data_IF_040894487045
#
_entry.id   IF_040894487045
#
_cell.length_a   1.000
_cell.length_b   1.000
_cell.length_c   1.000
_cell.angle_alpha   90.00
_cell.angle_beta   90.00
_cell.angle_gamma   90.00
#
_symmetry.space_group_name_H-M   'P 1'
#
loop_
_entity.id
_entity.type
_entity.pdbx_description
1 polymer ?
#
# COMPACT_ATOMS: atom_id res chain seq x y z
N UNK A 1 -21.99 3.00 10.32
CA UNK A 1 -20.45 3.29 10.79
C UNK A 1 -19.73 3.30 10.02
N UNK A 2 -19.09 4.02 9.67
CA UNK A 2 -17.77 4.21 8.59
C UNK A 2 -17.06 2.78 8.58
N UNK A 3 -16.62 2.27 7.64
CA UNK A 3 -15.68 1.42 7.58
C UNK A 3 -15.01 1.44 8.37
N UNK A 4 -13.92 1.06 9.37
CA UNK A 4 -12.62 1.23 10.23
C UNK A 4 -12.02 0.19 9.80
N UNK A 5 -10.81 0.60 9.27
CA UNK A 5 -9.31 0.14 8.84
C UNK A 5 -9.44 -1.11 9.73
N UNK A 6 -8.89 -1.09 10.66
CA UNK A 6 -8.93 -2.54 11.62
C UNK A 6 -10.11 -3.52 11.40
N UNK A 7 -11.40 -3.42 10.46
CA UNK A 7 -11.98 -4.33 10.62
C UNK A 7 -12.07 -4.55 9.44
N UNK A 8 -11.68 -3.55 7.97
CA UNK A 8 -11.15 -3.73 6.88
C UNK A 8 -9.39 -5.19 6.68
N UNK A 9 -8.57 -4.58 7.66
CA UNK A 9 -7.95 -5.54 7.83
C UNK A 9 -7.87 -6.93 8.55
N UNK A 10 -8.78 -7.40 9.35
CA UNK A 10 -8.82 -8.57 10.07
C UNK A 10 -9.19 -9.65 9.33
N UNK A 11 -9.49 -9.52 8.00
CA UNK A 11 -8.90 -10.90 7.22
C UNK A 11 -7.15 -11.36 7.00
N UNK A 12 -6.58 -10.22 7.04
CA UNK A 12 -5.33 -10.03 6.66
C UNK A 12 -4.33 -9.82 7.92
N UNK A 13 -4.64 -8.97 8.54
CA UNK A 13 -3.81 -8.95 10.20
C UNK A 13 -4.48 -8.55 10.71
N UNK A 14 -5.07 -10.24 11.85
CA UNK A 14 -6.17 -10.23 12.95
C UNK A 14 -5.14 -9.70 13.84
N UNK A 15 -3.53 -9.31 14.48
CA UNK A 15 -3.32 -9.33 15.67
C UNK A 15 -2.65 -8.04 15.46
N UNK A 16 -2.46 -7.13 16.58
CA UNK A 16 -1.98 -6.68 16.93
C UNK A 16 0.05 -6.34 16.61
N UNK A 17 0.50 -5.81 15.75
CA UNK A 17 1.78 -5.81 15.47
C UNK A 17 2.74 -4.58 15.79
N UNK A 18 1.98 -3.91 16.88
CA UNK A 18 2.45 -2.23 17.04
C UNK A 18 2.14 -1.24 15.48
N UNK A 19 2.54 -0.38 16.05
CA UNK A 19 2.79 0.68 15.06
C UNK A 19 1.75 1.14 14.12
N UNK A 20 1.98 1.58 13.19
CA UNK A 20 0.39 1.49 11.95
C UNK A 20 0.00 0.52 11.21
N UNK A 21 0.47 -1.02 11.53
CA UNK A 21 0.63 -1.61 10.13
C UNK A 21 -0.39 -2.25 9.90
N UNK A 22 -1.32 -2.22 11.24
CA UNK A 22 -3.18 -2.13 10.73
C UNK A 22 -3.93 -1.50 9.67
N UNK A 23 -3.47 -0.28 10.60
CA UNK A 23 -4.10 0.98 9.59
C UNK A 23 -3.57 1.13 8.24
N UNK A 24 -2.40 0.67 7.99
CA UNK A 24 -1.54 0.27 6.88
C UNK A 24 -2.48 -0.69 5.43
N UNK A 25 -2.55 -1.83 6.24
CA UNK A 25 -3.71 -3.20 5.43
C UNK A 25 -4.90 -2.61 5.61
N UNK A 26 -6.03 -1.97 6.52
CA UNK A 26 -7.15 -1.50 6.46
C UNK A 26 -7.52 -0.42 5.95
N UNK A 27 -6.66 0.30 5.19
CA UNK A 27 -6.53 1.66 4.39
C UNK A 27 -6.69 1.36 3.44
N UNK A 28 -5.91 0.00 2.88
CA UNK A 28 -5.45 -0.04 1.75
C UNK A 28 -6.57 -0.77 0.91
N UNK A 29 -7.11 -2.11 2.07
CA UNK A 29 -8.05 -2.69 1.60
C UNK A 29 -9.57 -1.86 1.56
N UNK A 30 -9.64 -0.41 2.19
CA UNK A 30 -10.96 0.41 1.95
C UNK A 30 -10.82 1.38 0.59
N UNK A 31 -9.55 1.80 0.28
CA UNK A 31 -8.91 2.52 -0.57
C UNK A 31 -9.44 1.58 -2.03
N UNK A 32 -9.48 0.23 -2.13
CA UNK A 32 -9.27 -0.65 -2.86
C UNK A 32 -11.04 -1.31 -3.51
N UNK A 33 -11.85 -0.89 -2.36
CA UNK A 33 -13.19 -1.06 -2.45
C UNK A 33 -13.57 0.14 -2.89
N UNK A 34 -12.87 1.49 -2.81
CA UNK A 34 -13.61 3.01 -3.52
C UNK A 34 -12.85 3.26 -4.58
N UNK A 35 -12.46 2.47 -5.73
CA UNK A 35 -11.96 2.28 -6.95
C UNK A 35 -11.00 3.16 -7.05
N UNK A 36 -9.65 3.27 -6.06
CA UNK A 36 -8.70 3.98 -6.23
C UNK A 36 -7.45 3.03 -7.14
N UNK A 37 -7.12 3.95 -8.12
CA UNK A 37 -6.29 3.29 -8.70
C UNK A 37 -4.74 2.67 -8.53
N UNK A 38 -4.03 3.29 -7.07
CA UNK A 38 -3.20 2.36 -7.11
C UNK A 38 -2.59 2.97 -5.19
N UNK A 39 -2.00 2.32 -4.43
CA UNK A 39 -1.76 2.82 -3.37
C UNK A 39 -0.31 2.92 -3.22
N UNK A 40 -0.04 4.01 -2.51
CA UNK A 40 1.80 4.08 -2.25
C UNK A 40 1.99 4.41 -0.41
N UNK A 41 2.45 2.74 -0.59
CA UNK A 41 2.86 2.51 1.21
C UNK A 41 4.49 2.98 1.36
N UNK A 42 4.51 4.54 2.51
CA UNK A 42 5.33 5.01 2.79
C UNK A 42 5.44 4.26 4.04
N UNK A 43 7.30 4.36 4.46
CA UNK A 43 7.21 3.31 5.94
C UNK A 43 9.18 3.52 5.97
N UNK A 44 9.30 3.95 7.28
CA UNK A 44 10.16 4.30 7.72
C UNK A 44 11.55 2.97 7.91
N UNK A 45 12.51 2.95 7.24
CA UNK A 45 13.58 2.16 7.40
C UNK A 45 13.21 1.67 8.68
N UNK A 46 13.80 0.16 8.84
CA UNK A 46 13.91 -0.57 10.20
C UNK A 46 12.71 -0.61 10.99
N UNK A 47 11.41 0.02 10.11
CA UNK A 47 10.24 0.01 11.34
C UNK A 47 9.36 -1.67 10.99
N UNK A 48 9.54 -2.16 11.79
CA UNK A 48 9.14 -3.68 12.08
C UNK A 48 7.32 -3.97 11.61
N UNK A 49 6.95 -3.23 12.54
CA UNK A 49 5.46 -3.29 11.78
C UNK A 49 5.03 -2.72 10.40
N UNK A 50 5.48 -2.24 9.80
CA UNK A 50 5.06 -1.58 8.14
C UNK A 50 6.19 -2.88 7.60
N UNK A 51 7.12 -3.42 7.67
CA UNK A 51 8.07 -4.03 6.99
C UNK A 51 7.03 -5.07 7.06
N UNK A 52 6.16 -6.46 8.35
CA UNK A 52 4.85 -7.17 8.26
C UNK A 52 3.81 -6.45 7.59
N UNK A 53 3.38 -5.09 7.84
CA UNK A 53 2.32 -4.96 6.62
C UNK A 53 2.57 -5.00 5.09
N UNK A 54 4.02 -4.66 4.73
CA UNK A 54 4.30 -4.64 3.49
C UNK A 54 4.40 -6.19 3.21
N UNK A 55 4.05 -6.84 3.71
CA UNK A 55 4.02 -8.77 3.24
C UNK A 55 3.11 -8.15 2.89
N UNK A 56 2.19 -8.32 3.93
CA UNK A 56 0.57 -8.48 3.96
C UNK A 56 -0.18 -7.93 2.46
N UNK A 57 0.31 -6.53 2.23
CA UNK A 57 -0.21 -5.65 1.20
C UNK A 57 0.36 -6.36 -0.02
N UNK A 58 1.07 -6.81 -0.67
CA UNK A 58 1.40 -8.00 -1.41
C UNK A 58 -0.11 -9.11 -1.53
N UNK A 59 -0.22 -9.81 -0.42
CA UNK A 59 -1.73 -10.40 -0.73
C UNK A 59 -3.00 -9.64 -1.16
N UNK A 60 -2.93 -8.60 -0.26
CA UNK A 60 -4.14 -7.54 -0.68
C UNK A 60 -4.11 -7.28 -2.09
N UNK A 61 -3.04 -6.82 -2.47
CA UNK A 61 -2.95 -6.18 -3.60
C UNK A 61 -3.13 -7.02 -4.86
N UNK A 62 -3.25 -8.79 -4.67
CA UNK A 62 -3.65 -9.85 -5.61
C UNK A 62 -5.20 -9.60 -5.05
N UNK A 63 -5.21 -9.95 -4.28
CA UNK A 63 -6.95 -10.19 -3.71
C UNK A 63 -8.15 -8.89 -4.37
N UNK A 64 -7.46 -7.81 -3.75
CA UNK A 64 -8.32 -6.50 -3.95
C UNK A 64 -7.38 -6.12 -5.56
N UNK A 65 -7.14 -6.39 -6.09
CA UNK A 65 -6.96 -6.14 -7.70
C UNK A 65 -6.49 -4.92 -7.61
N UNK A 66 -5.86 -4.31 -6.83
CA UNK A 66 -5.52 -2.90 -6.56
C UNK A 66 -3.71 -2.90 -6.95
N UNK A 67 -2.84 -1.98 -7.71
CA UNK A 67 -1.29 -2.00 -7.43
C UNK A 67 -0.93 -1.50 -6.33
N UNK A 68 -0.22 -1.59 -5.32
CA UNK A 68 0.77 -1.38 -4.44
C UNK A 68 2.23 -1.34 -4.57
N UNK A 69 2.81 0.52 -4.17
CA UNK A 69 4.01 0.44 -4.50
C UNK A 69 4.28 0.42 -3.16
N UNK A 70 5.84 -0.25 -2.51
CA UNK A 70 6.26 0.13 -0.76
C UNK A 70 7.50 1.16 -1.12
N UNK A 71 7.67 1.94 -0.43
CA UNK A 71 8.91 2.87 -0.53
C UNK A 71 9.63 2.71 0.61
N UNK A 72 10.36 2.52 1.09
CA UNK A 72 11.24 2.30 2.06
C UNK A 72 11.88 3.52 2.39
N UNK A 73 12.04 4.33 3.40
CA UNK A 73 12.92 5.75 3.35
C UNK A 73 14.10 5.89 4.52
N UNK A 74 14.98 5.92 3.61
CA UNK A 74 16.12 5.84 4.59
C UNK A 74 16.80 7.07 3.89
N UNK A 75 18.07 7.72 4.92
CA UNK A 75 18.35 8.58 5.13
C UNK A 75 19.33 8.84 3.99
N UNK A 76 19.25 7.78 2.88
CA UNK A 76 20.29 7.70 1.87
C UNK A 76 19.71 7.42 0.74
N UNK A 77 17.80 7.73 1.13
CA UNK A 77 17.12 7.48 -0.17
C UNK A 77 17.44 8.55 -1.00
N UNK A 78 17.90 8.37 -2.29
CA UNK A 78 18.26 9.51 -3.20
C UNK A 78 16.78 9.58 -3.82
N UNK A 79 17.08 11.67 -3.86
CA UNK A 79 15.78 11.70 -4.22
C UNK A 79 15.14 11.71 -5.98
N UNK A 80 16.32 11.04 -6.92
CA UNK A 80 16.13 11.36 -7.99
C UNK A 80 15.50 9.47 -8.04
N UNK A 81 15.75 9.15 -7.49
CA UNK A 81 15.64 7.35 -7.50
C UNK A 81 14.14 7.45 -7.45
N UNK A 82 14.12 8.14 -6.08
CA UNK A 82 12.28 8.22 -5.78
C UNK A 82 11.50 8.60 -7.11
N UNK A 83 11.65 9.86 -7.05
CA UNK A 83 10.53 10.73 -8.33
C UNK A 83 10.70 9.55 -9.77
N UNK A 84 11.42 9.38 -10.16
CA UNK A 84 11.40 8.04 -11.05
C UNK A 84 10.43 6.60 -11.01
N UNK A 85 10.55 6.30 -9.65
CA UNK A 85 9.86 5.11 -9.31
C UNK A 85 8.16 5.61 -9.47
N UNK A 86 8.24 6.64 -8.77
CA UNK A 86 6.52 7.54 -8.32
C UNK A 86 6.37 7.92 -9.69
N UNK A 87 6.89 8.09 -10.67
CA UNK A 87 6.55 8.43 -12.24
C UNK A 87 6.29 7.50 -12.82
N UNK A 88 7.23 6.60 -13.04
CA UNK A 88 6.74 4.81 -13.29
C UNK A 88 6.06 4.26 -13.09
N UNK A 89 5.33 4.40 -11.41
CA UNK A 89 4.44 3.57 -11.00
C UNK A 89 2.89 4.22 -11.94
N UNK A 90 2.75 6.02 -11.36
CA UNK A 90 1.89 6.42 -12.37
C UNK A 90 1.71 6.13 -13.48
N UNK A 91 2.11 6.28 -14.39
CA UNK A 91 2.44 5.51 -16.16
C UNK A 91 1.59 4.01 -16.28
N UNK A 92 1.96 3.38 -15.14
CA UNK A 92 1.44 1.73 -15.29
C UNK A 92 0.30 2.01 -15.01
N UNK A 93 -0.68 3.01 -14.13
CA UNK A 93 -1.50 3.19 -13.63
C UNK A 93 -2.89 3.69 -14.62
N UNK A 94 -1.95 4.61 -15.28
CA UNK A 94 -2.60 5.21 -16.60
C UNK A 94 -2.79 4.26 -17.73
N UNK A 95 -1.88 3.42 -17.47
CA UNK A 95 -2.00 2.32 -18.91
C UNK A 95 -3.10 1.29 -18.60
N UNK A 96 -2.86 0.66 -17.33
CA UNK A 96 -4.14 0.05 -16.72
C UNK A 96 -5.28 0.27 -17.16
N UNK A 97 -5.97 1.83 -17.03
CA UNK A 97 -7.10 2.60 -16.92
C UNK A 97 -7.14 2.59 -18.49
N UNK A 98 -6.12 2.94 -19.40
CA UNK A 98 -6.74 2.50 -20.80
C UNK A 98 -6.62 1.84 -21.44
N UNK A 99 -6.13 0.44 -21.07
CA UNK A 99 -6.00 -1.21 -21.20
C UNK A 99 -7.56 -1.19 -21.05
N UNK A 100 -8.49 -0.99 -20.04
CA UNK A 100 -10.12 -1.00 -19.79
C UNK A 100 -10.89 -0.66 -20.15
N UNK A 101 -10.73 0.69 -20.51
CA UNK A 101 -11.65 1.64 -21.58
C UNK A 101 -12.34 1.07 -23.24
#
# INVERSE_FOLDING_TARGET
RPENSTFAAKPYLNYFVGGHGVESVGETVIYARKGVDGVIHLAPFTCMPEIIAQSILYTVSKDKQIPVMTIMLDEHSGETGFCTRVEAFVDLLDQKREAIL
#
